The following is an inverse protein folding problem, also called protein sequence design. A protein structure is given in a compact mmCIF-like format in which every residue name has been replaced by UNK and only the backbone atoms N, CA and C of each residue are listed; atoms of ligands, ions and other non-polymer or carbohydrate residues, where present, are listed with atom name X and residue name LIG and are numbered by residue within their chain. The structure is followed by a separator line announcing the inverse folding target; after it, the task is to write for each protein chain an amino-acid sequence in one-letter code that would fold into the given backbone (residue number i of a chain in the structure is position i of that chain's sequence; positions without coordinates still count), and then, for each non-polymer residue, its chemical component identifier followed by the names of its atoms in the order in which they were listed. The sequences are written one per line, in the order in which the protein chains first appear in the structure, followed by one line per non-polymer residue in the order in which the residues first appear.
data_IF_032736125392
#
_entry.id   IF_032736125392
#
_cell.length_a   1.000
_cell.length_b   1.000
_cell.length_c   1.000
_cell.angle_alpha   90.00
_cell.angle_beta   90.00
_cell.angle_gamma   90.00
#
_symmetry.space_group_name_H-M   'P 1'
#
loop_
_entity.id
_entity.type
_entity.pdbx_description
1 polymer ?
#
# COMPACT_ATOMS: atom_id res chain seq x y z
N UNK A 1 -11.62 18.55 -7.66
CA UNK A 1 -12.39 18.24 -6.44
C UNK A 1 -11.84 17.48 -5.64
N UNK A 2 -11.94 18.22 -4.40
CA UNK A 2 -11.86 17.34 -3.00
C UNK A 2 -12.53 15.54 -2.85
N UNK A 3 -11.48 15.06 -2.65
CA UNK A 3 -12.20 13.30 -2.21
C UNK A 3 -11.67 12.92 -1.12
N UNK A 4 -12.16 12.20 0.27
CA UNK A 4 -11.57 11.79 1.34
C UNK A 4 -11.47 10.37 0.94
N UNK A 5 -9.93 9.86 0.86
CA UNK A 5 -9.88 8.53 0.53
C UNK A 5 -8.71 8.21 1.26
N UNK A 6 -8.83 6.47 1.97
CA UNK A 6 -8.03 5.96 3.03
C UNK A 6 -6.81 6.10 2.09
N UNK A 7 -5.50 6.06 2.88
CA UNK A 7 -4.25 6.02 2.78
C UNK A 7 -3.55 4.75 1.93
N UNK A 8 -4.30 3.69 2.75
CA UNK A 8 -4.64 1.62 1.69
C UNK A 8 -4.72 2.59 0.19
N UNK A 9 -6.25 2.97 0.29
CA UNK A 9 -6.97 3.20 -1.27
C UNK A 9 -5.79 3.87 -2.11
N UNK A 10 -5.38 5.17 -1.82
CA UNK A 10 -4.45 5.71 -2.51
C UNK A 10 -3.02 5.14 -2.64
N UNK A 11 -2.53 4.49 -1.86
CA UNK A 11 -1.31 3.47 -1.81
C UNK A 11 -1.69 2.24 -3.22
N UNK A 12 -2.58 1.93 -3.27
CA UNK A 12 -3.18 0.52 -3.77
C UNK A 12 -3.62 1.05 -5.33
N UNK A 13 -4.19 1.96 -5.58
CA UNK A 13 -4.26 3.17 -7.10
C UNK A 13 -2.83 3.38 -7.76
N UNK A 14 -2.15 4.00 -6.58
CA UNK A 14 -0.27 5.03 -7.31
C UNK A 14 -0.01 3.70 -7.48
N UNK A 15 -0.02 2.20 -6.90
CA UNK A 15 1.19 1.30 -7.05
C UNK A 15 0.49 0.77 -8.62
N UNK A 16 -0.75 0.63 -8.93
CA UNK A 16 -1.55 -0.01 -10.14
C UNK A 16 -0.87 1.06 -11.50
N UNK A 17 -1.04 2.15 -10.59
CA UNK A 17 -0.38 3.06 -12.22
C UNK A 17 0.49 3.20 -12.67
N UNK A 18 0.97 2.75 -11.81
CA UNK A 18 2.98 2.98 -11.99
C UNK A 18 3.04 2.12 -12.33
N UNK A 19 2.73 1.00 -12.98
CA UNK A 19 2.58 -0.41 -13.68
C UNK A 19 1.77 0.15 -15.05
N UNK A 20 0.98 0.83 -15.12
CA UNK A 20 0.09 0.57 -16.26
C UNK A 20 0.05 1.12 -17.61
N UNK A 21 -0.07 0.92 -18.28
CA UNK A 21 -0.69 1.27 -20.14
C UNK A 21 -1.83 1.97 -20.16
N UNK A 22 -1.18 3.39 -20.91
CA UNK A 22 -2.37 4.30 -20.72
C UNK A 22 -2.70 4.21 -22.87
N UNK A 23 -2.21 2.96 -23.27
CA UNK A 23 -2.26 2.77 -24.67
C UNK A 23 -3.69 3.72 -25.81
N UNK A 24 -4.71 2.73 -25.36
CA UNK A 24 -6.19 3.28 -25.75
C UNK A 24 -6.87 5.19 -25.12
N UNK A 25 -5.75 5.39 -24.04
CA UNK A 25 -6.14 6.86 -23.45
C UNK A 25 -5.77 7.43 -24.75
N UNK A 26 -6.69 9.08 -24.76
CA UNK A 26 -6.10 9.90 -25.60
C UNK A 26 -4.92 10.98 -24.92
N UNK A 27 -4.43 12.09 -25.36
CA UNK A 27 -3.71 12.67 -24.73
C UNK A 27 -3.95 13.26 -23.62
N UNK A 28 -5.07 14.08 -23.90
CA UNK A 28 -6.14 14.98 -21.96
C UNK A 28 -5.08 13.83 -21.11
N UNK A 29 -6.53 12.51 -21.50
CA UNK A 29 -7.00 11.59 -20.69
C UNK A 29 -5.44 11.05 -20.09
N UNK A 30 -4.10 10.75 -20.78
CA UNK A 30 -2.79 10.55 -20.22
C UNK A 30 -2.59 11.72 -19.21
N UNK A 31 -2.97 12.92 -19.67
CA UNK A 31 -2.16 13.89 -18.71
C UNK A 31 -3.07 13.86 -17.44
N UNK A 32 -3.98 13.85 -17.39
CA UNK A 32 -4.70 13.43 -16.19
C UNK A 32 -4.67 12.47 -15.54
N UNK A 33 -4.59 11.66 -16.25
CA UNK A 33 -3.75 10.26 -15.25
C UNK A 33 -2.47 10.41 -14.11
N UNK A 34 -1.41 11.37 -15.27
CA UNK A 34 -0.51 11.70 -14.67
C UNK A 34 -0.64 12.87 -13.76
N UNK A 35 -1.24 13.83 -13.55
CA UNK A 35 -1.95 14.59 -12.32
C UNK A 35 -2.31 13.84 -11.50
N UNK A 36 -3.32 13.07 -11.33
CA UNK A 36 -4.12 12.08 -10.61
C UNK A 36 -2.80 11.23 -10.03
N UNK A 37 -1.56 10.38 -10.65
CA UNK A 37 -0.63 10.05 -9.73
C UNK A 37 0.39 10.56 -9.11
N UNK A 38 0.43 11.71 -9.57
CA UNK A 38 1.39 13.35 -9.02
C UNK A 38 0.78 13.56 -7.87
N UNK A 39 -0.39 13.77 -7.78
CA UNK A 39 -1.43 13.75 -6.31
C UNK A 39 -1.18 12.42 -5.35
N UNK A 40 -1.69 11.31 -5.74
CA UNK A 40 -1.43 10.09 -4.99
C UNK A 40 0.23 9.85 -4.52
N UNK A 41 1.29 9.53 -4.88
CA UNK A 41 2.43 10.07 -4.98
C UNK A 41 2.83 10.15 -3.44
N UNK A 42 2.47 11.53 -3.04
CA UNK A 42 3.32 11.87 -1.91
C UNK A 42 2.60 11.07 -0.08
N UNK A 43 1.40 10.41 -0.46
CA UNK A 43 0.82 9.82 0.24
C UNK A 43 1.53 8.40 0.43
N UNK A 44 1.38 7.92 -1.03
CA UNK A 44 2.03 6.71 -1.08
C UNK A 44 3.53 6.63 -0.69
N UNK A 45 4.56 7.28 -1.05
CA UNK A 45 5.73 7.25 -0.41
C UNK A 45 5.73 7.71 1.12
N UNK A 46 5.05 8.56 1.86
CA UNK A 46 5.00 8.50 3.45
C UNK A 46 4.36 7.43 3.74
N UNK A 47 3.44 6.29 3.22
CA UNK A 47 3.04 5.26 4.33
C UNK A 47 4.20 4.69 3.78
N UNK A 48 4.81 3.99 3.14
CA UNK A 48 5.91 3.02 2.67
C UNK A 48 7.44 3.46 3.82
N UNK A 49 7.57 4.65 3.91
CA UNK A 49 8.60 5.20 4.65
C UNK A 49 8.23 4.99 6.08
N UNK A 50 6.72 5.13 6.62
CA UNK A 50 6.41 4.87 7.62
C UNK A 50 6.50 3.63 8.27
N UNK A 51 6.01 2.33 7.41
CA UNK A 51 6.14 1.01 6.90
C UNK A 51 7.83 0.26 7.88
N UNK A 52 8.39 1.33 6.83
CA UNK A 52 9.82 0.74 7.24
C UNK A 52 10.26 1.47 8.64
N UNK A 53 9.97 2.86 8.68
CA UNK A 53 10.08 3.18 10.31
C UNK A 53 9.34 2.07 11.43
N UNK A 54 7.91 1.92 11.36
CA UNK A 54 7.42 0.90 12.38
C UNK A 54 8.39 -0.50 12.51
N UNK A 55 8.68 -0.77 11.33
CA UNK A 55 9.46 -2.20 11.39
C UNK A 55 10.51 -2.29 11.84
N UNK A 56 11.23 -0.89 11.87
CA UNK A 56 12.49 -0.40 12.70
C UNK A 56 12.69 -0.42 14.07
N UNK A 57 11.40 0.70 14.44
CA UNK A 57 11.72 1.00 15.29
C UNK A 57 10.55 0.08 16.75
N UNK A 58 9.94 -0.79 16.08
CA UNK A 58 8.91 -1.56 17.06
C UNK A 58 9.91 -2.88 17.37
N UNK A 59 11.14 -2.92 17.02
CA UNK A 59 12.10 -3.87 17.09
C UNK A 59 12.25 -4.48 18.83
N UNK A 60 11.50 -5.92 19.48
CA UNK A 60 11.65 -6.02 20.86
C UNK A 60 13.20 -6.09 21.05
N UNK A 61 13.84 -5.55 22.28
CA UNK A 61 14.98 -5.78 23.36
C UNK A 61 15.68 -7.00 22.91
N UNK A 62 16.63 -7.03 22.34
CA UNK A 62 17.23 -8.44 21.90
C UNK A 62 16.82 -9.23 20.55
N UNK A 63 16.56 -8.04 19.60
CA UNK A 63 15.56 -8.65 18.05
C UNK A 63 16.81 -9.55 17.35
N UNK A 64 18.29 -9.37 17.53
CA UNK A 64 19.46 -9.52 16.80
C UNK A 64 19.57 -11.29 17.46
N UNK A 65 19.09 -11.24 18.33
CA UNK A 65 19.87 -13.03 18.98
C UNK A 65 18.37 -13.17 18.66
N UNK A 66 16.76 -13.12 18.63
CA UNK A 66 15.64 -13.20 18.28
C UNK A 66 15.38 -14.03 16.66
N UNK A 67 16.37 -12.87 15.59
CA UNK A 67 16.15 -13.32 14.53
C UNK A 67 17.39 -14.50 14.42
N UNK A 68 18.52 -14.22 15.56
CA UNK A 68 19.67 -15.75 14.63
C UNK A 68 19.15 -16.61 15.19
N UNK A 69 18.30 -17.22 16.16
CA UNK A 69 17.56 -17.87 16.90
C UNK A 69 16.37 -18.53 15.64
N UNK A 70 15.93 -17.55 15.66
CA UNK A 70 14.60 -18.19 13.84
C UNK A 70 15.03 -18.44 12.89
N UNK A 71 16.26 -18.08 12.55
CA UNK A 71 17.20 -18.56 11.32
C UNK A 71 17.47 -20.33 11.24
N UNK A 72 17.38 -20.44 12.63
CA UNK A 72 17.80 -21.78 13.39
C UNK A 72 16.70 -22.61 14.03
N UNK A 73 15.50 -22.04 13.47
CA UNK A 73 14.17 -22.96 14.44
C UNK A 73 14.53 -24.36 14.58
N UNK A 74 14.79 -24.74 13.47
CA UNK A 74 14.51 -26.49 13.43
C UNK A 74 15.63 -27.04 14.76
N UNK A 75 16.12 -26.18 14.79
CA UNK A 75 18.03 -26.55 16.04
C UNK A 75 17.60 -26.56 17.42
N UNK A 76 16.20 -25.85 17.05
CA UNK A 76 15.72 -25.05 18.91
C UNK A 76 15.05 -26.33 19.58
N UNK A 77 15.23 -26.18 21.14
CA UNK A 77 14.48 -27.12 21.94
C UNK A 77 12.55 -26.65 21.84
N UNK A 78 11.68 -27.03 22.32
CA UNK A 78 10.95 -27.08 22.33
C UNK A 78 9.98 -25.59 22.93
N UNK A 79 10.83 -24.96 23.93
CA UNK A 79 10.81 -23.91 25.05
C UNK A 79 11.25 -22.60 24.23
N UNK A 80 12.63 -22.70 23.31
CA UNK A 80 13.11 -21.53 22.66
C UNK A 80 12.21 -21.41 21.75
N UNK A 81 11.36 -22.59 20.79
CA UNK A 81 10.72 -22.52 19.89
C UNK A 81 9.47 -21.32 20.11
N UNK A 82 9.23 -21.60 21.57
CA UNK A 82 7.63 -21.14 22.36
C UNK A 82 8.15 -19.72 22.13
N UNK A 83 9.58 -19.44 22.74
CA UNK A 83 9.73 -17.92 23.32
C UNK A 83 10.53 -17.23 21.40
N UNK A 84 10.32 -17.48 20.57
CA UNK A 84 10.97 -17.22 19.34
C UNK A 84 9.61 -16.65 18.87
N UNK A 85 8.92 -18.21 18.89
CA UNK A 85 7.19 -17.32 18.12
C UNK A 85 6.40 -16.26 19.37
N UNK A 86 6.52 -16.35 20.24
CA UNK A 86 5.75 -15.50 21.13
C UNK A 86 5.95 -13.86 20.71
N UNK A 87 7.71 -14.22 20.80
CA UNK A 87 8.55 -12.62 20.41
C UNK A 87 7.91 -12.22 19.07
N UNK A 88 8.41 -13.24 18.39
CA UNK A 88 7.58 -12.78 16.57
C UNK A 88 6.33 -12.55 15.96
N UNK A 89 5.15 -12.99 17.09
CA UNK A 89 3.73 -13.19 16.99
C UNK A 89 3.45 -11.30 17.76
N UNK A 90 4.25 -11.29 19.04
CA UNK A 90 3.87 -9.87 19.15
C UNK A 90 4.50 -9.27 18.75
N UNK A 91 5.76 -8.95 17.83
CA UNK A 91 6.35 -7.77 17.31
C UNK A 91 5.30 -8.11 15.68
N UNK A 92 4.99 -8.91 15.08
CA UNK A 92 4.23 -8.59 14.06
C UNK A 92 2.93 -8.11 14.25
N UNK A 93 2.20 -8.34 15.23
CA UNK A 93 0.86 -8.04 15.33
C UNK A 93 1.16 -6.15 16.08
N UNK A 94 2.03 -5.76 16.62
CA UNK A 94 2.10 -4.63 17.01
C UNK A 94 2.50 -3.32 15.76
N UNK A 95 3.57 -4.25 14.75
CA UNK A 95 3.70 -3.59 13.30
C UNK A 95 2.31 -3.89 12.76
N UNK A 96 1.67 -4.57 12.85
CA UNK A 96 0.69 -4.83 11.70
C UNK A 96 -0.43 -3.39 11.90
N UNK A 97 -1.04 -3.43 13.66
CA UNK A 97 -1.68 -2.35 14.44
C UNK A 97 -1.35 -1.49 13.76
N UNK A 98 -0.06 -0.79 13.77
CA UNK A 98 0.55 0.64 13.15
C UNK A 98 0.30 1.07 12.32
N UNK A 99 0.73 0.00 11.30
CA UNK A 99 0.64 0.00 9.83
C UNK A 99 -0.86 0.30 9.47
N UNK A 100 -1.66 -0.52 10.19
CA UNK A 100 -3.12 -0.88 9.74
C UNK A 100 -4.15 0.82 10.14
N UNK A 101 -3.54 1.07 11.39
CA UNK A 101 -3.89 2.57 11.89
C UNK A 101 -3.51 3.76 10.86
N UNK A 102 -2.19 3.70 10.33
CA UNK A 102 -1.59 4.99 9.92
C UNK A 102 -2.68 4.59 7.65
N UNK A 103 -2.66 3.36 7.53
CA UNK A 103 -3.25 2.96 6.39
C UNK A 103 -4.86 3.04 6.32
N UNK A 104 -5.50 3.14 7.36
CA UNK A 104 -6.75 3.46 7.74
C UNK A 104 -7.33 4.84 7.85
N UNK A 105 -6.22 5.63 7.44
CA UNK A 105 -6.70 7.68 7.59
C UNK A 105 -6.75 7.83 6.47
N UNK A 106 -7.97 8.32 6.99
CA UNK A 106 -8.61 9.08 5.70
C UNK A 106 -7.63 10.38 5.18
N UNK A 107 -7.68 10.97 3.60
CA UNK A 107 -7.09 11.95 3.11
C UNK A 107 -7.30 12.24 2.31
N UNK A 108 -7.78 14.14 2.67
CA UNK A 108 -8.27 15.31 1.14
C UNK A 108 -7.25 15.07 -0.01
N UNK A 109 -7.67 14.68 -1.08
CA UNK A 109 -6.91 14.70 -2.40
C UNK A 109 -7.50 15.95 -2.90
N UNK A 110 -6.96 16.44 -4.11
CA UNK A 110 -7.31 17.30 -4.79
C UNK A 110 -7.00 16.71 -6.10
N UNK A 111 -7.54 16.32 -7.10
CA UNK A 111 -7.55 16.53 -8.68
C UNK A 111 -8.26 16.25 -9.75
N UNK A 112 -7.85 16.25 -11.52
CA UNK A 112 -9.08 16.14 -12.18
C UNK A 112 -9.52 14.89 -12.20
N UNK A 113 -11.22 14.35 -12.15
CA UNK A 113 -11.31 13.17 -12.17
C UNK A 113 -11.44 12.38 -13.47
N UNK A 114 -11.48 11.07 -13.71
CA UNK A 114 -11.30 10.60 -14.80
C UNK A 114 -13.18 10.49 -15.50
N UNK A 115 -13.52 10.44 -16.73
CA UNK A 115 -14.41 10.22 -16.98
C UNK A 115 -14.45 8.76 -16.88
N UNK A 116 -15.98 8.24 -17.41
CA UNK A 116 -16.26 6.39 -17.55
C UNK A 116 -15.43 5.78 -18.07
N UNK A 117 -15.78 6.71 -19.66
CA UNK A 117 -14.99 6.76 -20.44
C UNK A 117 -14.03 6.28 -20.85
N UNK A 118 -13.01 7.23 -20.32
CA UNK A 118 -11.70 7.18 -20.21
C UNK A 118 -11.42 6.23 -18.98
N UNK A 119 -11.86 5.80 -17.99
CA UNK A 119 -11.37 4.68 -17.25
C UNK A 119 -11.75 3.40 -17.78
N UNK A 120 -12.99 3.41 -18.86
CA UNK A 120 -13.09 2.40 -19.66
C UNK A 120 -11.62 1.77 -20.21
N UNK A 121 -11.10 2.66 -21.00
CA UNK A 121 -10.14 2.59 -22.11
C UNK A 121 -8.59 2.70 -21.39
N UNK A 122 -8.68 3.23 -20.15
CA UNK A 122 -7.64 2.28 -18.81
C UNK A 122 -8.00 0.87 -18.69
N UNK A 123 -8.86 0.66 -18.34
CA UNK A 123 -8.95 -1.20 -18.06
C UNK A 123 -8.88 -1.83 -19.52
N UNK A 124 -9.20 -1.08 -20.62
CA UNK A 124 -8.91 -1.89 -21.77
C UNK A 124 -7.47 -2.33 -22.26
N UNK A 125 -6.76 -1.22 -21.63
CA UNK A 125 -5.18 -1.37 -22.11
C UNK A 125 -4.49 -2.12 -20.67
N UNK A 126 -5.23 -2.66 -19.68
CA UNK A 126 -4.43 -3.32 -19.01
C UNK A 126 -5.65 -4.55 -17.69
N UNK A 127 -4.56 -5.98 -18.19
CA UNK A 127 -5.54 -6.78 -17.09
C UNK A 127 -5.02 -6.37 -15.73
N UNK A 128 -6.32 -6.28 -15.43
CA UNK A 128 -6.69 -6.07 -14.07
C UNK A 128 -7.23 -7.02 -13.26
N UNK A 129 -7.43 -6.95 -11.53
CA UNK A 129 -8.44 -8.11 -11.35
C UNK A 129 -9.43 -6.97 -10.87
N UNK A 130 -10.43 -7.54 -10.35
CA UNK A 130 -11.75 -6.41 -10.05
C UNK A 130 -11.85 -5.65 -8.87
N UNK A 131 -10.78 -6.51 -7.68
CA UNK A 131 -10.73 -5.41 -6.67
C UNK A 131 -9.72 -4.04 -6.79
N UNK A 132 -8.65 -4.34 -8.00
CA UNK A 132 -8.20 -3.22 -8.35
C UNK A 132 -8.70 -2.48 -9.19
N UNK A 133 -9.37 -2.93 -9.79
CA UNK A 133 -10.95 -1.86 -10.69
C UNK A 133 -11.19 -1.31 -9.49
N UNK A 134 -11.90 -1.55 -8.57
CA UNK A 134 -12.61 -1.10 -7.52
C UNK A 134 -12.18 0.19 -7.17
N UNK A 135 -10.85 -0.24 -6.55
CA UNK A 135 -10.33 0.81 -5.92
C UNK A 135 -9.79 1.99 -7.05
N UNK A 136 -9.13 1.80 -8.31
CA UNK A 136 -9.06 2.59 -8.96
C UNK A 136 -10.45 3.46 -9.84
N UNK A 137 -11.51 2.72 -9.69
CA UNK A 137 -12.91 3.81 -9.89
C UNK A 137 -12.64 4.67 -8.91
N UNK A 138 -12.82 3.85 -7.32
CA UNK A 138 -12.98 4.89 -6.25
C UNK A 138 -12.47 6.34 -6.21
N UNK A 139 -10.95 5.99 -6.69
CA UNK A 139 -10.15 7.28 -6.49
C UNK A 139 -10.15 7.73 -7.99
N UNK A 140 -10.14 7.50 -9.21
CA UNK A 140 -10.05 8.05 -10.76
C UNK A 140 -11.34 8.91 -10.55
N UNK A 141 -12.57 8.30 -10.47
CA UNK A 141 -13.70 8.42 -11.66
C UNK A 141 -14.84 9.55 -10.18
N UNK A 142 -15.43 10.00 -11.01
CA UNK A 142 -16.65 10.56 -9.86
C UNK A 142 -17.19 9.75 -8.89
#
# INVERSE_FOLDING_TARGET
MKKSLTTESIVIAHNSLKGARLTRLDTQEKFTVIRAMRALRPVASSLQEFIEDAREKLRPEGWDNIQHKAERFDTLTEEEKREVNANMEAYNADVARCIGEEASREQELEFEPLTEEAFGRLLDSNDLDISTIIVLQDVLCE
#
